data_IF_590683373352
#
_entry.id   IF_590683373352
#
_cell.length_a   1.000
_cell.length_b   1.000
_cell.length_c   1.000
_cell.angle_alpha   90.00
_cell.angle_beta   90.00
_cell.angle_gamma   90.00
#
_symmetry.space_group_name_H-M   'P 1'
#
loop_
_entity.id
_entity.type
_entity.pdbx_description
1 polymer ?
#
# COMPACT_ATOMS: atom_id res chain seq x y z
N UNK A 1 10.80 2.42 8.29
CA UNK A 1 10.30 1.50 7.94
C UNK A 1 10.74 0.56 9.68
N UNK A 2 9.64 -0.18 10.16
CA UNK A 2 9.40 -0.83 11.39
C UNK A 2 10.24 -1.52 11.61
N UNK A 3 11.35 -1.84 12.72
CA UNK A 3 11.99 -3.07 12.72
C UNK A 3 11.91 -4.64 12.49
N UNK A 4 10.47 -4.56 13.21
CA UNK A 4 10.13 -6.05 12.63
C UNK A 4 9.81 -6.55 11.07
N UNK A 5 9.61 -4.98 10.48
CA UNK A 5 9.31 -5.36 8.91
C UNK A 5 10.63 -5.18 8.36
N UNK A 6 11.71 -5.15 8.39
CA UNK A 6 12.86 -4.77 7.74
C UNK A 6 12.99 -6.35 7.20
N UNK A 7 13.09 -7.26 7.47
CA UNK A 7 13.93 -8.55 6.57
C UNK A 7 12.27 -8.93 5.91
N UNK A 8 11.49 -8.62 6.07
CA UNK A 8 9.72 -8.85 4.65
C UNK A 8 10.67 -8.05 3.46
N UNK A 9 11.01 -6.97 4.15
CA UNK A 9 10.86 -5.68 2.91
C UNK A 9 12.19 -6.24 1.87
N UNK A 10 13.26 -6.87 2.74
CA UNK A 10 14.43 -7.64 2.07
C UNK A 10 13.74 -8.82 1.25
N UNK A 11 13.27 -9.84 1.60
CA UNK A 11 13.04 -10.98 0.96
C UNK A 11 12.47 -10.62 -0.55
N UNK A 12 13.43 -11.95 -1.27
CA UNK A 12 12.75 -12.08 -2.69
C UNK A 12 10.90 -12.58 -2.91
N UNK A 13 10.54 -12.93 -1.79
CA UNK A 13 9.29 -13.10 -1.83
C UNK A 13 8.10 -11.59 -2.16
N UNK A 14 8.96 -10.67 -1.42
CA UNK A 14 8.41 -9.18 -1.19
C UNK A 14 8.01 -8.55 -2.62
N UNK A 15 9.46 -8.72 -3.31
CA UNK A 15 9.90 -8.14 -4.32
C UNK A 15 9.39 -8.40 -5.30
N UNK A 16 9.18 -10.19 -5.61
CA UNK A 16 8.30 -10.71 -6.92
C UNK A 16 7.30 -9.94 -6.59
N UNK A 17 6.51 -9.84 -5.39
CA UNK A 17 4.90 -9.43 -5.47
C UNK A 17 5.17 -8.43 -5.85
N UNK A 18 5.98 -7.24 -5.03
CA UNK A 18 5.68 -5.97 -5.44
C UNK A 18 5.96 -5.85 -6.69
N UNK A 19 6.97 -6.47 -7.75
CA UNK A 19 7.16 -6.34 -9.41
C UNK A 19 5.96 -6.64 -9.72
N UNK A 20 5.34 -7.77 -9.26
CA UNK A 20 4.14 -8.15 -10.03
C UNK A 20 2.80 -7.02 -9.97
N UNK A 21 2.71 -6.49 -8.89
CA UNK A 21 1.54 -5.62 -8.82
C UNK A 21 2.14 -4.19 -9.54
N UNK A 22 3.51 -3.60 -9.85
CA UNK A 22 3.88 -2.79 -10.66
C UNK A 22 3.74 -2.94 -12.39
N UNK A 23 4.26 -4.88 -12.62
CA UNK A 23 3.30 -4.59 -13.98
C UNK A 23 2.28 -4.97 -14.17
N UNK A 24 1.03 -5.71 -13.04
CA UNK A 24 -0.10 -5.40 -13.49
C UNK A 24 -0.98 -3.55 -13.98
N UNK A 25 -0.38 -3.19 -12.63
CA UNK A 25 -0.89 -1.46 -13.03
C UNK A 25 -0.39 -0.57 -14.44
N UNK A 26 0.85 -1.57 -15.08
CA UNK A 26 1.49 -0.57 -16.04
C UNK A 26 2.18 0.57 -15.50
N UNK A 27 2.79 0.22 -14.39
CA UNK A 27 3.79 1.47 -13.79
C UNK A 27 2.70 3.05 -13.24
N UNK A 28 1.83 2.76 -13.25
CA UNK A 28 0.53 3.63 -12.90
C UNK A 28 -0.25 3.43 -11.59
N UNK A 29 -0.08 4.50 -11.34
CA UNK A 29 -0.91 4.63 -9.77
C UNK A 29 -3.10 3.92 -10.45
N UNK A 30 -2.92 2.62 -9.41
CA UNK A 30 -4.17 2.28 -9.38
C UNK A 30 -5.72 2.68 -9.11
N UNK A 31 -4.93 4.32 -7.83
CA UNK A 31 -6.47 4.55 -7.57
C UNK A 31 -6.48 5.59 -9.03
N UNK A 32 -5.39 5.99 -8.79
CA UNK A 32 -5.91 7.53 -10.25
C UNK A 32 -6.78 7.16 -11.17
N UNK A 33 -5.95 5.90 -11.54
CA UNK A 33 -6.51 5.19 -12.97
C UNK A 33 -7.98 4.79 -13.00
N UNK A 34 -8.28 4.31 -11.64
CA UNK A 34 -9.61 4.24 -11.71
C UNK A 34 -10.74 5.19 -11.56
N UNK A 35 -10.25 6.56 -11.56
CA UNK A 35 -10.54 7.75 -11.93
C UNK A 35 -10.57 8.28 -13.32
N UNK A 36 -9.59 7.73 -13.97
CA UNK A 36 -9.51 8.01 -15.30
C UNK A 36 -8.45 8.68 -15.51
N UNK A 37 -7.33 8.70 -14.87
CA UNK A 37 -6.03 9.76 -14.46
C UNK A 37 -4.73 9.45 -14.64
N UNK A 38 -3.89 9.05 -15.55
CA UNK A 38 -3.00 8.20 -15.65
C UNK A 38 -1.76 9.05 -15.13
N UNK A 39 -1.30 8.66 -14.03
CA UNK A 39 -0.59 9.43 -13.64
C UNK A 39 0.79 8.02 -12.74
N UNK A 40 1.66 8.25 -12.95
CA UNK A 40 2.59 7.10 -12.39
C UNK A 40 2.78 6.91 -11.21
N UNK A 41 3.33 5.64 -10.75
CA UNK A 41 3.10 5.08 -9.22
C UNK A 41 3.95 5.18 -8.56
N UNK A 42 4.48 5.38 -6.95
CA UNK A 42 5.08 5.69 -6.09
C UNK A 42 5.64 4.46 -5.52
N UNK A 43 4.82 3.63 -4.43
CA UNK A 43 4.46 2.68 -3.48
C UNK A 43 4.04 1.78 -3.70
N UNK A 44 4.36 0.06 -3.69
CA UNK A 44 3.43 -0.30 -3.37
C UNK A 44 3.23 -0.62 -1.88
N UNK A 45 1.45 -0.58 -1.36
CA UNK A 45 1.88 -0.58 -0.04
C UNK A 45 0.39 -1.62 0.93
N UNK A 46 0.44 -1.71 1.36
CA UNK A 46 -0.23 -2.66 1.88
C UNK A 46 -1.97 -2.11 2.01
N UNK A 47 -2.85 -2.87 1.90
CA UNK A 47 -4.41 -1.63 2.65
C UNK A 47 -4.60 -2.25 3.79
N UNK A 48 -4.97 -3.72 3.80
CA UNK A 48 -4.29 -3.83 5.23
C UNK A 48 -3.22 -3.88 5.87
N UNK A 49 -2.68 -2.93 6.57
CA UNK A 49 -1.39 -2.59 6.99
C UNK A 49 -0.84 -3.50 8.02
N UNK A 50 0.69 -4.23 7.53
CA UNK A 50 1.43 -4.69 8.54
C UNK A 50 1.52 -4.46 9.68
N UNK A 51 1.31 -5.62 10.49
CA UNK A 51 1.59 -5.30 12.06
C UNK A 51 2.21 -6.16 12.67
N UNK A 52 2.77 -6.68 13.69
CA UNK A 52 3.49 -7.90 14.50
C UNK A 52 2.71 -8.77 14.40
N UNK A 53 1.35 -8.63 14.58
CA UNK A 53 0.87 -9.80 14.40
C UNK A 53 0.23 -10.74 13.19
N UNK A 54 0.55 -9.71 12.40
CA UNK A 54 0.35 -10.40 10.72
C UNK A 54 1.20 -10.14 9.70
N UNK A 55 2.31 -10.02 10.02
CA UNK A 55 3.99 -9.74 9.58
C UNK A 55 4.02 -11.41 9.23
N UNK A 56 3.77 -12.34 9.69
CA UNK A 56 4.05 -13.78 9.19
C UNK A 56 3.12 -14.31 8.38
N UNK A 57 2.14 -13.64 7.81
CA UNK A 57 0.50 -14.42 7.16
C UNK A 57 1.01 -13.45 5.88
N UNK A 58 1.24 -14.39 4.81
CA UNK A 58 1.62 -14.30 3.76
C UNK A 58 0.06 -14.31 2.89
N UNK A 59 -0.91 -14.90 3.52
CA UNK A 59 -2.28 -14.11 3.29
C UNK A 59 -2.22 -12.66 2.94
N UNK A 60 -1.79 -12.11 4.16
CA UNK A 60 -1.90 -10.05 4.27
C UNK A 60 -0.76 -10.17 3.60
N UNK A 61 0.19 -10.66 3.79
CA UNK A 61 1.47 -9.59 3.55
C UNK A 61 1.93 -9.28 1.70
N UNK A 62 1.22 -10.84 1.37
CA UNK A 62 1.80 -11.07 -0.20
C UNK A 62 0.57 -11.49 -0.88
N UNK A 63 -0.38 -11.21 -0.65
CA UNK A 63 -1.56 -11.27 -1.30
C UNK A 63 -1.63 -10.25 -2.19
N UNK A 64 -2.14 -10.35 -3.32
CA UNK A 64 -1.04 -9.19 -4.13
C UNK A 64 -2.66 -8.53 -4.34
N UNK A 65 -4.05 -9.00 -3.56
CA UNK A 65 -5.08 -8.39 -4.02
C UNK A 65 -5.24 -7.26 -2.58
N UNK A 66 -4.13 -7.58 -1.72
CA UNK A 66 -3.82 -6.42 -0.78
C UNK A 66 -3.01 -5.35 -0.74
N UNK A 67 -2.53 -5.56 -2.42
CA UNK A 67 -1.29 -4.74 -2.51
C UNK A 67 -1.88 -3.91 -3.64
N UNK A 68 -1.41 -2.45 -3.68
CA UNK A 68 -1.79 -1.82 -4.28
C UNK A 68 -0.80 -0.50 -4.80
N UNK A 69 -0.60 -0.37 -5.84
CA UNK A 69 0.55 0.76 -6.52
C UNK A 69 -0.04 2.24 -6.73
N UNK A 70 0.45 3.16 -5.55
CA UNK A 70 -0.37 4.43 -5.63
C UNK A 70 0.75 5.41 -6.19
N UNK A 71 0.38 6.60 -6.31
CA UNK A 71 1.46 7.70 -6.27
C UNK A 71 1.63 8.28 -4.78
N UNK A 72 2.47 9.51 -4.92
CA UNK A 72 2.94 9.89 -3.37
C UNK A 72 1.57 10.22 -2.99
N UNK A 73 0.78 11.13 -3.85
CA UNK A 73 -0.80 11.55 -3.63
C UNK A 73 -1.64 10.62 -2.80
N UNK A 74 -1.99 10.00 -3.36
CA UNK A 74 -2.67 8.82 -3.01
C UNK A 74 -2.26 7.80 -1.38
N UNK A 75 -1.00 7.33 -1.87
CA UNK A 75 0.08 7.48 -0.70
C UNK A 75 -0.46 8.07 0.81
N UNK A 76 0.11 9.77 0.66
CA UNK A 76 -0.34 10.53 1.57
C UNK A 76 -1.89 10.72 2.15
N UNK A 77 -2.82 10.42 1.71
CA UNK A 77 -4.68 10.05 1.96
C UNK A 77 -4.60 9.00 2.90
N UNK A 78 -4.23 7.77 1.93
CA UNK A 78 -4.49 7.20 2.74
C UNK A 78 -4.23 7.07 4.21
N UNK A 79 -2.48 7.15 4.27
CA UNK A 79 -2.05 7.58 6.10
C UNK A 79 -2.64 8.80 6.53
N UNK A 80 -3.30 9.77 5.66
CA UNK A 80 -4.05 10.76 6.55
C UNK A 80 -5.51 10.19 7.62
N UNK A 81 -5.97 9.52 6.65
CA UNK A 81 -7.02 9.15 6.65
C UNK A 81 -7.18 7.84 7.85
N UNK A 82 -6.18 6.93 8.04
CA UNK A 82 -5.86 6.44 9.01
C UNK A 82 -5.50 7.39 9.97
N UNK A 83 -4.99 8.10 10.18
CA UNK A 83 -4.52 9.07 11.28
C UNK A 83 -5.25 10.04 11.80
N UNK A 84 -6.19 10.59 10.77
CA UNK A 84 -7.49 11.09 11.41
C UNK A 84 -8.24 11.26 12.64
N UNK A 85 -8.39 11.15 14.01
CA UNK A 85 -9.26 10.08 14.87
C UNK A 85 -10.25 11.31 14.64
N UNK A 86 -11.84 10.49 15.21
CA UNK A 86 -12.77 10.79 14.33
C UNK A 86 -12.78 12.06 14.82
N UNK A 87 -12.60 13.07 15.10
CA UNK A 87 -12.64 14.39 15.21
C UNK A 87 -13.67 15.29 14.32
N UNK A 88 -13.24 14.46 13.94
CA UNK A 88 -13.85 14.79 13.77
C UNK A 88 -14.40 15.33 12.99
N UNK A 89 -14.54 14.59 13.05
CA UNK A 89 -14.64 15.11 12.77
C UNK A 89 -15.24 15.42 11.98
N UNK A 90 -15.01 15.33 12.11
CA UNK A 90 -15.19 15.89 11.55
C UNK A 90 -14.67 15.97 10.89
N UNK A 91 -14.82 15.67 10.54
CA UNK A 91 -14.32 15.66 9.89
C UNK A 91 -13.98 15.55 9.58
N UNK A 92 -14.23 14.95 9.34
CA UNK A 92 -13.86 15.02 8.99
C UNK A 92 -13.83 14.64 8.65
N UNK A 93 -14.01 13.84 8.79
CA UNK A 93 -13.91 13.74 8.17
C UNK A 93 -14.87 13.62 7.93
#
# INVERSE_FOLDING_TARGET
>A
MKEYAKGFYKSAAWKRARQQVITRSNGLCERCKARGIYKPGYIVHHKEYITPGNISNPNITLNLDNLEYVCEDCHNKEHKAVHTPMRLSLIHI
#
